data_IF_730473658296
#
_entry.id   IF_730473658296
#
_cell.length_a   1.000
_cell.length_b   1.000
_cell.length_c   1.000
_cell.angle_alpha   90.00
_cell.angle_beta   90.00
_cell.angle_gamma   90.00
#
_symmetry.space_group_name_H-M   'P 1'
#
loop_
_entity.id
_entity.type
_entity.pdbx_description
1 polymer ?
#
# COMPACT_ATOMS: atom_id res chain seq x y z
N UNK A 1 -5.56 60.16 30.68
CA UNK A 1 -5.05 60.41 29.36
C UNK A 1 -3.83 60.55 29.65
N UNK A 2 -3.02 60.57 30.61
CA UNK A 2 -1.50 60.74 30.79
C UNK A 2 -1.13 59.13 31.35
N UNK A 3 -1.79 58.48 31.59
CA UNK A 3 -1.30 56.62 32.22
C UNK A 3 -1.63 55.87 30.66
N UNK A 4 -2.69 56.33 29.99
CA UNK A 4 -2.53 55.32 28.57
C UNK A 4 -1.40 55.64 27.56
N UNK A 5 -0.82 56.99 27.46
CA UNK A 5 0.47 57.26 26.93
C UNK A 5 1.27 56.80 27.14
N UNK A 6 2.00 56.32 28.20
CA UNK A 6 2.46 55.59 29.24
C UNK A 6 2.97 54.13 28.78
N UNK A 7 2.10 53.46 28.62
CA UNK A 7 1.77 51.96 28.84
C UNK A 7 1.88 52.17 26.75
N UNK A 8 1.32 52.70 25.95
CA UNK A 8 1.72 52.02 24.92
C UNK A 8 3.07 52.54 24.28
N UNK A 9 3.55 53.81 25.11
CA UNK A 9 5.22 53.98 24.78
C UNK A 9 6.03 52.91 25.50
N UNK A 10 5.80 52.46 26.52
CA UNK A 10 6.32 50.94 27.03
C UNK A 10 6.10 49.84 26.29
N UNK A 11 5.27 49.47 25.48
CA UNK A 11 4.76 48.83 24.66
C UNK A 11 5.38 48.43 23.28
N UNK A 12 5.65 49.76 22.64
CA UNK A 12 6.28 49.66 21.55
C UNK A 12 8.29 49.35 21.82
N UNK A 13 8.54 50.31 22.86
CA UNK A 13 9.97 50.39 23.62
C UNK A 13 10.24 48.50 23.69
N UNK A 14 9.37 48.13 24.25
CA UNK A 14 9.52 46.35 24.70
C UNK A 14 9.43 45.71 23.09
N UNK A 15 8.82 46.30 21.80
CA UNK A 15 8.94 45.88 20.90
C UNK A 15 9.64 45.87 20.37
N UNK A 16 10.31 47.01 20.29
CA UNK A 16 11.85 47.56 19.90
C UNK A 16 12.83 47.04 19.84
N UNK A 17 12.47 46.66 21.41
CA UNK A 17 13.90 45.86 22.11
C UNK A 17 13.83 44.20 21.76
N UNK A 18 12.81 44.04 21.68
CA UNK A 18 12.19 42.57 21.01
C UNK A 18 13.26 42.54 19.71
N UNK A 19 12.73 43.15 18.88
CA UNK A 19 13.25 43.22 17.57
C UNK A 19 14.86 42.97 17.72
N UNK A 20 15.44 43.97 18.38
CA UNK A 20 16.54 44.19 18.16
C UNK A 20 17.13 43.23 19.02
N UNK A 21 17.07 42.39 19.53
CA UNK A 21 17.75 41.03 20.64
C UNK A 21 17.46 40.09 19.65
N UNK A 22 16.21 40.22 18.77
CA UNK A 22 15.96 38.78 17.78
C UNK A 22 16.94 39.04 16.59
N UNK A 23 17.17 40.28 16.06
CA UNK A 23 18.15 40.33 15.34
C UNK A 23 19.13 39.91 15.31
N UNK A 24 19.57 40.40 16.39
CA UNK A 24 21.02 40.08 17.00
C UNK A 24 21.17 38.75 17.35
N UNK A 25 20.24 38.19 17.85
CA UNK A 25 20.63 36.40 17.88
C UNK A 25 20.70 35.71 16.41
N UNK A 26 20.04 35.99 15.60
CA UNK A 26 19.62 35.57 14.41
C UNK A 26 21.15 36.03 13.50
N UNK A 27 21.68 37.00 13.92
CA UNK A 27 22.80 37.50 13.21
C UNK A 27 24.12 36.49 13.86
N UNK A 28 24.48 36.29 15.12
CA UNK A 28 24.66 35.08 15.89
C UNK A 28 24.10 34.29 15.26
N UNK A 29 23.78 33.33 15.42
CA UNK A 29 23.24 32.11 14.77
C UNK A 29 23.83 31.94 12.85
N UNK A 30 23.59 33.35 12.05
CA UNK A 30 24.45 33.12 11.06
C UNK A 30 25.91 33.05 11.13
N UNK A 31 26.59 33.21 12.04
CA UNK A 31 27.45 33.51 12.33
C UNK A 31 28.22 31.90 13.15
N UNK A 32 27.28 31.46 13.50
CA UNK A 32 27.90 29.82 13.68
C UNK A 32 28.08 28.82 12.81
N UNK A 33 29.13 28.48 12.33
CA UNK A 33 29.18 27.83 10.72
C UNK A 33 28.52 25.92 11.32
N UNK A 34 28.23 25.47 12.75
CA UNK A 34 27.68 24.52 13.12
C UNK A 34 26.24 24.36 13.46
N UNK A 35 25.96 25.84 13.77
CA UNK A 35 24.23 25.67 13.95
C UNK A 35 23.50 26.25 12.12
N UNK A 36 24.49 26.60 11.29
CA UNK A 36 24.05 26.54 10.08
C UNK A 36 23.90 25.36 9.61
N UNK A 37 25.06 24.39 9.60
CA UNK A 37 24.70 23.39 9.19
C UNK A 37 23.55 22.25 9.98
N UNK A 38 23.52 22.10 10.86
CA UNK A 38 22.69 21.74 12.11
C UNK A 38 20.83 22.20 11.27
N UNK A 39 21.23 23.35 11.15
CA UNK A 39 19.84 24.29 10.53
C UNK A 39 18.87 24.27 9.51
N UNK A 40 20.42 23.86 8.42
CA UNK A 40 20.16 24.04 6.86
C UNK A 40 20.23 22.21 6.28
N UNK A 41 21.29 21.64 6.53
CA UNK A 41 22.17 20.65 6.12
C UNK A 41 20.83 19.40 7.09
N UNK A 42 20.32 19.47 7.63
CA UNK A 42 19.59 18.32 8.34
C UNK A 42 18.24 18.12 8.12
N UNK A 43 17.71 19.74 7.79
CA UNK A 43 16.23 19.41 7.18
C UNK A 43 16.18 18.94 5.94
N UNK A 44 17.25 19.69 5.22
CA UNK A 44 17.20 19.05 3.98
C UNK A 44 18.04 18.03 3.11
N UNK A 45 19.00 17.40 3.90
CA UNK A 45 19.62 15.69 3.78
C UNK A 45 18.86 15.08 4.50
N UNK A 46 18.30 14.83 5.61
CA UNK A 46 17.10 13.50 6.35
C UNK A 46 16.02 13.55 5.19
N UNK A 47 15.33 14.43 4.80
CA UNK A 47 14.71 14.02 3.50
C UNK A 47 15.14 13.31 2.25
N UNK A 48 15.88 13.70 2.10
CA UNK A 48 16.42 12.94 0.66
C UNK A 48 17.39 11.77 0.86
N UNK A 49 17.95 11.09 2.73
CA UNK A 49 18.03 10.57 2.56
C UNK A 49 17.55 9.09 3.08
N UNK A 50 16.05 9.73 2.99
CA UNK A 50 15.05 8.95 3.41
C UNK A 50 14.54 8.32 2.55
N UNK A 51 14.64 9.72 1.50
CA UNK A 51 13.83 9.22 0.22
C UNK A 51 14.83 8.09 -0.96
N UNK A 52 16.21 7.90 -0.20
CA UNK A 52 17.08 7.37 -0.81
C UNK A 52 16.97 5.97 0.04
N UNK A 53 17.05 5.89 1.30
CA UNK A 53 16.66 4.58 1.82
C UNK A 53 15.34 3.58 1.50
N UNK A 54 14.28 4.12 1.63
CA UNK A 54 13.11 4.21 1.54
C UNK A 54 12.75 3.53 -0.22
N UNK A 55 13.13 4.60 -1.23
CA UNK A 55 13.12 4.18 -2.48
C UNK A 55 13.20 2.39 -3.00
N UNK A 56 13.80 1.80 -2.09
CA UNK A 56 14.54 0.38 -2.60
C UNK A 56 13.47 -0.24 -1.81
N UNK A 57 12.35 0.31 -1.16
CA UNK A 57 11.51 -0.54 -0.53
C UNK A 57 10.55 -0.64 -1.00
N UNK A 58 9.98 -0.49 -2.48
CA UNK A 58 8.91 -1.08 -3.48
C UNK A 58 9.41 -2.19 -3.35
N UNK A 59 8.40 -3.56 -3.21
CA UNK A 59 8.52 -4.67 -3.29
C UNK A 59 8.20 -4.44 -4.70
N UNK A 60 9.21 -5.30 -5.74
CA UNK A 60 8.63 -5.20 -6.77
C UNK A 60 8.22 -7.07 -6.99
N UNK A 61 7.80 -7.34 -8.35
CA UNK A 61 7.48 -9.00 -8.23
C UNK A 61 7.48 -9.43 -6.72
N UNK A 62 6.83 -9.64 -6.13
CA UNK A 62 6.23 -10.34 -5.14
C UNK A 62 5.83 -11.30 -5.72
N UNK A 63 6.44 -12.67 -4.84
CA UNK A 63 5.72 -13.91 -5.39
C UNK A 63 4.57 -14.34 -5.27
N UNK A 64 3.78 -14.91 -6.18
CA UNK A 64 2.60 -15.66 -5.81
C UNK A 64 1.99 -16.89 -6.24
N UNK A 65 1.39 -17.48 -5.60
CA UNK A 65 1.01 -19.13 -6.33
C UNK A 65 -0.93 -18.45 -6.69
N UNK A 66 -1.05 -19.11 -7.50
CA UNK A 66 -2.75 -18.84 -8.05
C UNK A 66 -2.90 -20.77 -7.99
N UNK A 67 -4.29 -20.52 -7.00
CA UNK A 67 -4.77 -21.91 -6.93
C UNK A 67 -6.07 -21.58 -8.13
N UNK A 68 -6.29 -22.11 -9.16
CA UNK A 68 -7.04 -22.42 -9.69
C UNK A 68 -8.24 -23.44 -9.93
N UNK A 69 -9.54 -23.36 -9.20
CA UNK A 69 -10.44 -24.62 -9.42
C UNK A 69 -11.48 -24.30 -10.52
N UNK A 70 -11.40 -23.29 -10.91
CA UNK A 70 -12.53 -22.52 -11.60
C UNK A 70 -12.14 -23.12 -13.31
N UNK A 71 -11.16 -22.81 -13.34
CA UNK A 71 -10.29 -23.25 -14.96
C UNK A 71 -11.19 -22.73 -16.17
N UNK A 72 -11.19 -21.71 -15.67
CA UNK A 72 -12.53 -20.90 -16.59
C UNK A 72 -11.39 -19.56 -17.37
N UNK A 73 -11.93 -19.06 -18.45
CA UNK A 73 -11.20 -18.26 -19.05
C UNK A 73 -11.01 -16.83 -18.20
N UNK A 74 -11.98 -16.26 -17.25
CA UNK A 74 -12.05 -15.11 -16.54
C UNK A 74 -11.03 -15.50 -15.48
N UNK A 75 -10.37 -16.49 -14.73
CA UNK A 75 -9.82 -16.62 -13.46
C UNK A 75 -8.28 -17.08 -14.13
N UNK A 76 -8.21 -17.32 -15.70
CA UNK A 76 -6.91 -17.23 -16.56
C UNK A 76 -6.52 -15.66 -17.01
N UNK A 77 -7.66 -15.09 -17.08
CA UNK A 77 -7.27 -13.69 -17.35
C UNK A 77 -7.10 -12.69 -16.43
N UNK A 78 -7.80 -13.03 -15.03
CA UNK A 78 -7.54 -12.09 -14.17
C UNK A 78 -6.23 -12.50 -13.51
N UNK A 79 -5.79 -13.68 -13.58
CA UNK A 79 -4.54 -14.30 -13.12
C UNK A 79 -3.22 -13.84 -14.21
N UNK A 80 -3.79 -13.42 -15.55
CA UNK A 80 -3.19 -12.54 -16.35
C UNK A 80 -2.74 -11.33 -15.99
N UNK A 81 -3.59 -11.05 -15.59
CA UNK A 81 -3.54 -9.43 -15.32
C UNK A 81 -3.34 -8.89 -13.85
N UNK A 82 -3.03 -9.62 -13.12
CA UNK A 82 -2.36 -10.09 -11.81
C UNK A 82 -0.70 -9.92 -12.74
N UNK A 83 -0.24 -10.96 -12.94
CA UNK A 83 0.70 -11.17 -13.53
C UNK A 83 1.55 -10.25 -13.93
N UNK A 84 0.62 -9.14 -14.62
CA UNK A 84 1.32 -7.72 -15.73
C UNK A 84 1.76 -6.77 -14.58
N UNK A 85 1.23 -6.78 -13.34
CA UNK A 85 1.43 -5.45 -12.37
C UNK A 85 2.85 -5.56 -11.69
N UNK A 86 3.41 -4.15 -12.06
CA UNK A 86 4.50 -4.35 -11.45
C UNK A 86 5.72 -4.96 -10.19
N UNK A 87 4.09 -4.84 -9.33
CA UNK A 87 3.98 -5.63 -7.71
C UNK A 87 4.56 -6.59 -7.59
N UNK A 88 3.31 -7.83 -8.56
CA UNK A 88 3.43 -9.01 -8.21
C UNK A 88 3.78 -9.78 -9.31
N UNK A 89 4.23 -10.99 -9.23
CA UNK A 89 4.77 -12.27 -10.06
C UNK A 89 3.84 -13.73 -10.14
N UNK A 90 3.46 -14.24 -10.84
CA UNK A 90 2.76 -15.41 -10.38
C UNK A 90 4.01 -16.46 -11.03
N UNK A 91 4.37 -17.08 -10.18
CA UNK A 91 5.55 -18.30 -10.09
C UNK A 91 4.74 -19.87 -10.52
N UNK A 92 3.57 -19.80 -10.40
CA UNK A 92 2.88 -21.13 -10.43
C UNK A 92 1.17 -21.14 -9.99
N UNK A 93 0.88 -21.95 -11.10
CA UNK A 93 -0.70 -22.20 -11.26
C UNK A 93 -0.76 -23.78 -10.77
N UNK A 94 -1.55 -23.78 -9.78
CA UNK A 94 -1.74 -25.27 -9.19
C UNK A 94 -3.40 -25.10 -8.88
N UNK A 95 -4.59 -26.50 -8.89
CA UNK A 95 -5.64 -26.51 -8.87
C UNK A 95 -5.51 -27.73 -7.23
N UNK A 96 -4.13 -27.61 -6.56
CA UNK A 96 -4.17 -28.39 -5.46
C UNK A 96 -3.52 -27.49 -4.45
N UNK A 97 -4.52 -26.53 -3.61
CA UNK A 97 -4.18 -25.86 -2.27
C UNK A 97 -2.87 -26.05 -1.46
N UNK A 98 -3.29 -27.55 -1.26
CA UNK A 98 -1.95 -28.16 -0.40
C UNK A 98 -0.75 -27.64 -0.94
N UNK A 99 -0.56 -28.20 -2.40
CA UNK A 99 1.08 -27.89 -2.95
C UNK A 99 0.97 -26.19 -2.83
N UNK A 100 0.49 -25.46 -2.88
CA UNK A 100 0.03 -23.95 -3.04
C UNK A 100 0.89 -23.78 -1.55
N UNK A 101 0.13 -24.28 -0.70
CA UNK A 101 1.00 -24.51 1.07
C UNK A 101 2.23 -24.63 1.24
N UNK A 102 2.51 -25.40 0.75
CA UNK A 102 3.80 -25.98 0.55
C UNK A 102 5.32 -25.51 0.17
N UNK A 103 4.63 -24.28 -0.77
CA UNK A 103 5.47 -23.25 -1.51
C UNK A 103 5.69 -22.31 -0.80
N UNK A 104 4.39 -21.85 0.31
CA UNK A 104 4.85 -20.76 1.50
C UNK A 104 5.58 -21.11 2.55
N UNK A 105 5.02 -22.69 2.74
CA UNK A 105 6.38 -22.84 3.96
C UNK A 105 7.82 -22.64 3.39
N UNK A 106 8.24 -23.21 2.17
CA UNK A 106 9.19 -23.55 1.87
C UNK A 106 9.48 -21.96 1.27
N UNK A 107 8.82 -20.90 1.36
CA UNK A 107 9.79 -19.10 0.70
C UNK A 107 9.75 -19.43 -0.48
N UNK A 108 8.94 -20.06 -1.51
CA UNK A 108 8.75 -19.72 -2.99
C UNK A 108 8.19 -18.86 -3.38
N UNK A 109 7.26 -19.24 -2.61
CA UNK A 109 6.00 -17.95 -2.29
C UNK A 109 5.24 -16.87 -1.41
N UNK A 110 4.90 -15.78 -1.53
CA UNK A 110 4.12 -15.43 0.04
C UNK A 110 2.75 -14.61 -0.09
N UNK A 111 1.83 -15.52 -1.17
CA UNK A 111 0.53 -15.44 -1.15
C UNK A 111 0.18 -16.19 -2.22
N UNK A 112 -0.96 -16.56 -1.92
CA UNK A 112 -1.95 -17.30 -2.92
C UNK A 112 -3.21 -16.79 -3.14
N UNK A 113 -3.66 -16.79 -4.22
CA UNK A 113 -4.76 -16.25 -4.59
C UNK A 113 -5.90 -17.21 -5.23
N UNK A 114 -6.90 -17.88 -4.88
CA UNK A 114 -7.75 -18.63 -4.78
C UNK A 114 -8.68 -18.53 -6.13
N UNK A 115 -9.26 -19.27 -6.90
CA UNK A 115 -10.31 -19.21 -7.44
C UNK A 115 -11.17 -20.48 -7.33
N UNK A 116 -12.55 -20.13 -6.73
CA UNK A 116 -13.61 -21.22 -6.21
C UNK A 116 -14.25 -21.96 -7.86
N UNK A 117 -14.39 -22.89 -7.62
CA UNK A 117 -15.11 -23.53 -8.97
C UNK A 117 -16.08 -23.00 -9.36
N UNK A 118 -17.15 -21.71 -8.22
CA UNK A 118 -18.46 -21.66 -8.89
C UNK A 118 -17.79 -20.31 -9.36
N UNK A 119 -16.65 -19.63 -9.82
CA UNK A 119 -16.62 -18.12 -9.56
C UNK A 119 -16.86 -17.93 -10.87
N UNK A 120 -16.66 -18.24 -12.35
CA UNK A 120 -17.06 -17.95 -13.53
C UNK A 120 -18.49 -18.01 -13.54
N UNK A 121 -19.14 -19.56 -13.55
CA UNK A 121 -20.64 -19.03 -13.14
C UNK A 121 -21.54 -18.33 -12.54
N UNK A 122 -20.87 -17.84 -11.32
CA UNK A 122 -21.39 -17.05 -10.57
C UNK A 122 -21.41 -15.05 -11.43
N UNK A 123 -20.26 -15.25 -11.90
CA UNK A 123 -20.19 -14.02 -12.75
C UNK A 123 -20.67 -13.71 -14.27
N UNK A 124 -21.31 -15.04 -14.48
CA UNK A 124 -22.25 -15.56 -15.62
C UNK A 124 -23.60 -14.91 -15.15
N UNK A 125 -23.80 -15.27 -14.35
CA UNK A 125 -25.36 -15.18 -13.42
C UNK A 125 -25.40 -13.94 -13.18
N UNK A 126 -24.73 -12.93 -12.80
CA UNK A 126 -24.59 -11.46 -12.38
C UNK A 126 -24.43 -11.65 -10.63
N UNK A 127 -24.35 -12.62 -10.32
CA UNK A 127 -23.74 -13.07 -8.92
C UNK A 127 -22.67 -12.56 -8.28
N UNK A 128 -22.61 -11.53 -7.44
CA UNK A 128 -21.00 -11.42 -6.54
C UNK A 128 -20.58 -12.64 -6.14
N UNK A 129 -18.82 -12.51 -6.51
CA UNK A 129 -18.22 -13.56 -6.39
C UNK A 129 -17.17 -13.21 -5.59
N UNK A 130 -16.44 -14.09 -4.63
CA UNK A 130 -15.42 -13.73 -3.53
C UNK A 130 -13.74 -14.90 -4.45
N UNK A 131 -12.61 -13.87 -4.22
CA UNK A 131 -11.52 -14.76 -5.28
C UNK A 131 -10.77 -14.16 -3.37
N UNK A 132 -10.66 -15.23 -2.88
CA UNK A 132 -9.63 -15.31 -1.63
C UNK A 132 -8.46 -15.17 -1.75
N UNK A 133 -7.68 -13.98 -1.27
CA UNK A 133 -6.45 -14.09 -0.86
C UNK A 133 -5.82 -15.03 0.61
N UNK A 134 -4.77 -15.17 0.02
CA UNK A 134 -3.93 -16.01 1.50
C UNK A 134 -2.71 -15.79 1.40
N UNK A 135 -2.21 -15.03 2.66
CA UNK A 135 -0.54 -14.20 2.48
C UNK A 135 -0.01 -14.47 3.77
N UNK A 136 1.32 -14.56 3.37
CA UNK A 136 2.40 -14.86 5.12
C UNK A 136 2.04 -13.38 5.45
N UNK A 137 1.85 -12.79 6.80
CA UNK A 137 1.64 -11.99 7.56
C UNK A 137 3.08 -11.79 7.95
N UNK A 138 4.29 -11.93 7.89
CA UNK A 138 5.49 -12.06 7.99
C UNK A 138 5.93 -10.45 7.04
N UNK A 139 5.41 -10.11 6.04
CA UNK A 139 5.67 -9.11 5.52
C UNK A 139 4.61 -8.02 5.11
N UNK A 140 4.36 -6.92 5.78
CA UNK A 140 3.13 -6.33 5.37
C UNK A 140 3.33 -5.73 3.75
N UNK A 141 4.65 -5.23 3.06
CA UNK A 141 4.62 -5.18 1.92
C UNK A 141 4.07 -5.80 1.23
N UNK A 142 4.35 -7.36 1.02
CA UNK A 142 4.09 -7.99 0.04
C UNK A 142 2.62 -8.38 0.06
N UNK A 143 1.59 -8.41 1.37
CA UNK A 143 0.05 -7.87 1.76
C UNK A 143 -0.09 -6.88 1.39
N UNK A 144 -0.22 -5.85 1.38
CA UNK A 144 0.01 -4.46 0.26
C UNK A 144 0.16 -4.69 -1.21
N UNK A 145 1.24 -5.43 -1.42
CA UNK A 145 1.26 -5.53 -3.23
C UNK A 145 0.24 -5.98 -4.06
N UNK A 146 -0.11 -7.62 -3.41
CA UNK A 146 -0.91 -8.75 -3.55
C UNK A 146 -2.44 -8.20 -3.81
N UNK A 147 -3.20 -7.36 -2.32
CA UNK A 147 -3.88 -6.63 -2.49
C UNK A 147 -4.30 -5.70 -2.89
N UNK A 148 -3.14 -4.64 -3.33
CA UNK A 148 -3.64 -3.65 -4.12
C UNK A 148 -3.59 -4.41 -6.02
N UNK A 149 -3.07 -5.00 -5.97
CA UNK A 149 -2.73 -5.84 -7.69
C UNK A 149 -3.62 -6.38 -7.46
N UNK A 150 -4.60 -7.36 -6.51
CA UNK A 150 -5.92 -7.97 -6.69
C UNK A 150 -7.49 -7.45 -6.85
N UNK A 151 -7.02 -6.25 -6.33
CA UNK A 151 -8.24 -5.07 -6.28
C UNK A 151 -8.24 -4.24 -7.24
N UNK A 152 -7.26 -3.77 -7.81
CA UNK A 152 -7.37 -2.88 -9.34
C UNK A 152 -7.48 -3.86 -10.41
N UNK A 153 -6.93 -5.32 -10.57
CA UNK A 153 -7.39 -6.27 -11.47
C UNK A 153 -9.36 -6.54 -11.62
N UNK A 154 -9.68 -6.85 -10.16
CA UNK A 154 -10.86 -7.53 -9.67
C UNK A 154 -11.85 -5.93 -9.96
N UNK A 155 -11.64 -4.97 -10.02
CA UNK A 155 -12.10 -3.73 -10.39
C UNK A 155 -12.73 -3.33 -11.77
N UNK A 156 -11.16 -3.95 -12.63
CA UNK A 156 -11.61 -3.37 -13.72
C UNK A 156 -12.37 -4.62 -15.02
N UNK A 157 -11.88 -5.49 -14.51
CA UNK A 157 -12.55 -7.07 -14.75
C UNK A 157 -13.81 -6.81 -14.80
N UNK A 158 -14.21 -6.12 -13.41
CA UNK A 158 -15.60 -5.96 -13.22
C UNK A 158 -16.47 -5.05 -13.53
N UNK A 159 -16.00 -3.88 -13.58
CA UNK A 159 -16.81 -2.81 -14.89
C UNK A 159 -16.84 -3.36 -16.11
N UNK A 160 -15.52 -4.15 -17.39
CA UNK A 160 -15.52 -5.09 -18.02
C UNK A 160 -16.93 -5.91 -18.66
N UNK A 161 -17.03 -6.52 -17.14
CA UNK A 161 -18.28 -7.71 -17.32
C UNK A 161 -19.37 -6.97 -16.98
N UNK A 162 -19.10 -6.02 -16.21
CA UNK A 162 -20.74 -5.29 -16.30
C UNK A 162 -21.26 -4.61 -17.44
N UNK A 163 -20.02 -3.82 -18.35
CA UNK A 163 -20.69 -3.34 -19.68
C UNK A 163 -20.94 -4.46 -20.60
N UNK A 164 -20.54 -5.46 -20.46
CA UNK A 164 -20.80 -6.51 -21.54
C UNK A 164 -22.42 -7.22 -20.83
N UNK A 165 -22.54 -7.43 -19.63
CA UNK A 165 -24.00 -7.70 -19.49
C UNK A 165 -25.25 -7.03 -19.42
N UNK A 166 -25.30 -5.97 -19.02
CA UNK A 166 -26.05 -4.54 -19.09
C UNK A 166 -25.40 -3.24 -19.21
N UNK A 167 -25.55 -2.90 -20.40
CA UNK A 167 -25.24 -1.48 -21.13
C UNK A 167 -26.06 -0.78 -20.49
N UNK A 168 -26.10 -0.16 -19.37
CA UNK A 168 -26.36 1.14 -18.74
C UNK A 168 -27.05 0.74 -16.91
N UNK A 169 -26.50 -0.06 -16.48
CA UNK A 169 -26.43 -0.33 -15.02
C UNK A 169 -25.54 0.54 -14.48
N UNK A 170 -26.35 1.05 -13.12
CA UNK A 170 -25.37 1.94 -12.39
C UNK A 170 -24.33 1.28 -11.70
N UNK A 171 -23.80 1.75 -10.88
CA UNK A 171 -21.93 1.31 -10.87
C UNK A 171 -22.16 1.18 -9.37
N UNK A 172 -23.15 0.30 -8.94
CA UNK A 172 -23.12 0.42 -7.26
C UNK A 172 -22.81 -0.94 -6.21
N UNK A 173 -22.31 -2.14 -7.38
CA UNK A 173 -22.20 -3.21 -7.01
C UNK A 173 -20.94 -3.84 -7.12
N UNK A 174 -19.76 -4.26 -6.48
CA UNK A 174 -18.52 -5.14 -6.82
C UNK A 174 -19.14 -6.38 -7.35
N UNK A 175 -19.22 -6.87 -8.72
CA UNK A 175 -19.16 -8.01 -8.88
C UNK A 175 -18.32 -9.17 -8.21
N UNK A 176 -16.96 -8.56 -8.34
CA UNK A 176 -16.11 -9.47 -7.93
C UNK A 176 -15.21 -8.91 -6.36
N UNK A 177 -15.43 -9.58 -5.55
CA UNK A 177 -14.70 -9.10 -4.25
C UNK A 177 -13.20 -9.78 -3.85
N UNK A 178 -12.20 -9.37 -3.46
CA UNK A 178 -11.29 -9.78 -3.02
C UNK A 178 -11.55 -9.95 -1.70
N UNK A 179 -11.40 -11.07 -0.66
CA UNK A 179 -11.40 -11.43 0.74
C UNK A 179 -9.79 -11.79 0.95
N UNK A 180 -9.20 -11.60 2.04
CA UNK A 180 -8.35 -11.72 2.31
C UNK A 180 -8.89 -12.43 3.73
N UNK A 181 -7.64 -13.61 3.94
CA UNK A 181 -6.92 -14.47 4.95
C UNK A 181 -6.06 -14.54 5.60
N UNK A 182 -5.60 -14.50 6.67
CA UNK A 182 -3.89 -14.70 7.37
C UNK A 182 -4.16 -16.46 6.92
N UNK A 183 -2.89 -16.99 6.69
CA UNK A 183 -2.10 -18.24 7.19
C UNK A 183 -1.09 -18.11 8.42
N UNK A 184 -1.63 -18.36 9.32
CA UNK A 184 -1.02 -18.39 10.32
C UNK A 184 0.64 -19.65 10.07
N UNK A 185 1.60 -19.19 10.25
CA UNK A 185 2.19 -20.80 10.20
C UNK A 185 1.99 -21.71 11.22
N UNK A 186 1.37 -22.54 10.97
CA UNK A 186 1.50 -23.60 11.84
C UNK A 186 2.90 -23.80 12.65
N UNK A 187 2.85 -23.07 14.16
CA UNK A 187 3.53 -23.50 14.77
C UNK A 187 3.47 -24.89 15.12
N UNK A 188 4.19 -25.77 14.30
CA UNK A 188 4.67 -27.15 14.73
C UNK A 188 5.39 -27.37 16.22
N UNK A 189 4.14 -27.67 16.86
CA UNK A 189 4.61 -27.74 18.50
C UNK A 189 4.76 -29.70 18.50
N UNK A 190 6.04 -29.35 18.15
CA UNK A 190 6.99 -30.80 18.46
C UNK A 190 6.47 -31.05 19.80
N UNK A 191 6.16 -32.42 19.73
CA UNK A 191 6.51 -33.39 20.99
C UNK A 191 7.39 -34.45 20.78
#
# INVERSE_FOLDING_TARGET
MKREYRLRDMIKEGILDIFYIWKDELKNVFKDEGVLIFFFLVPFAYPLLYSFIYNNEVVREAKMVVVDQSDSYLSREFTRRVNATPDVRVVAVSTDMEEAKRMLDRKEAYGILYFPTEFSKNLHTGKQTTVPLYCDMSSLLFYKAFLLAATEVSLDLGKEIRMHNAPGASAKQEEITVSYTHLRAHETRGN
#
